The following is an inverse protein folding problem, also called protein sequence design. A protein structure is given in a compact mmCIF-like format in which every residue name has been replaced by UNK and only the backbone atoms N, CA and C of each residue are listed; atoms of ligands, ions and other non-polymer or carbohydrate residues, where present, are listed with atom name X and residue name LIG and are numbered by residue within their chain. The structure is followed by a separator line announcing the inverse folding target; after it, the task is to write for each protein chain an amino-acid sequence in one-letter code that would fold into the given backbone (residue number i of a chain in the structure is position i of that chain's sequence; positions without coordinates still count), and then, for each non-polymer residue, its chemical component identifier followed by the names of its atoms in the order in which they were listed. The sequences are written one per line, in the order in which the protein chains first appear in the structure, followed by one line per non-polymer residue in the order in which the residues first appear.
data_IF_676026853861
#
_entry.id   IF_676026853861
#
_cell.length_a   1.000
_cell.length_b   1.000
_cell.length_c   1.000
_cell.angle_alpha   90.00
_cell.angle_beta   90.00
_cell.angle_gamma   90.00
#
_symmetry.space_group_name_H-M   'P 1'
#
loop_
_entity.id
_entity.type
_entity.pdbx_description
1 polymer ?
#
# COMPACT_ATOMS: atom_id res chain seq x y z
N UNK A 1 6.63 -12.60 39.01
CA UNK A 1 6.18 -12.36 38.21
C UNK A 1 7.23 -10.80 37.81
N UNK A 2 7.99 -11.01 36.39
CA UNK A 2 8.64 -10.23 36.37
C UNK A 2 8.07 -9.47 35.06
N UNK A 3 7.84 -8.66 34.47
CA UNK A 3 7.89 -7.46 33.18
C UNK A 3 7.70 -7.80 31.61
N UNK A 4 6.43 -7.99 31.55
CA UNK A 4 6.09 -7.38 30.46
C UNK A 4 6.87 -5.93 29.95
N UNK A 5 8.02 -6.19 29.86
CA UNK A 5 8.54 -4.98 29.00
C UNK A 5 8.07 -4.87 28.47
N UNK A 6 7.40 -3.41 27.61
CA UNK A 6 6.96 -2.95 26.45
C UNK A 6 8.11 -2.79 25.10
N UNK A 7 7.57 -4.17 24.84
CA UNK A 7 8.83 -4.91 23.27
C UNK A 7 8.15 -5.04 22.05
N UNK A 8 7.07 -3.90 22.20
CA UNK A 8 6.09 -4.15 21.03
C UNK A 8 6.95 -3.51 19.60
N UNK A 9 7.11 -4.88 18.44
CA UNK A 9 8.09 -4.27 17.57
C UNK A 9 7.37 -3.68 16.66
N UNK A 10 7.95 -2.53 16.36
CA UNK A 10 7.53 -1.97 14.92
C UNK A 10 7.89 -2.17 13.65
N UNK A 11 6.97 -2.59 12.99
CA UNK A 11 7.58 -2.36 11.33
C UNK A 11 6.98 -1.27 10.20
N UNK A 12 7.72 -0.50 10.00
CA UNK A 12 7.25 0.61 8.78
C UNK A 12 8.05 -0.59 7.32
N UNK A 13 6.88 -0.24 6.22
CA UNK A 13 6.99 -0.98 4.86
C UNK A 13 7.32 0.62 3.92
N UNK A 14 8.31 0.64 3.49
CA UNK A 14 8.43 1.79 2.70
C UNK A 14 8.30 3.36 3.07
N UNK A 15 8.16 3.52 4.55
CA UNK A 15 7.69 4.70 5.18
C UNK A 15 6.35 4.10 5.55
N UNK A 16 5.73 3.83 4.96
CA UNK A 16 3.78 3.53 5.93
C UNK A 16 4.49 2.58 7.13
N UNK A 17 3.77 2.89 8.40
CA UNK A 17 3.38 1.79 9.57
C UNK A 17 2.74 0.54 9.07
N UNK A 18 3.31 -0.49 9.52
CA UNK A 18 2.50 -1.52 9.55
C UNK A 18 1.09 -1.38 10.21
N UNK A 19 -0.32 -2.10 9.74
CA UNK A 19 -1.70 -1.81 10.18
C UNK A 19 -1.79 -2.36 11.65
N UNK A 20 -0.67 -3.43 12.00
CA UNK A 20 -0.52 -4.77 13.49
C UNK A 20 0.80 -4.75 13.39
N UNK A 21 1.33 -5.29 14.58
CA UNK A 21 2.58 -6.30 14.69
C UNK A 21 2.77 -7.30 15.99
N UNK A 22 2.88 -8.23 16.14
CA UNK A 22 3.07 -9.52 16.74
C UNK A 22 3.97 -10.21 16.67
N UNK A 23 4.60 -10.61 17.98
CA UNK A 23 5.97 -11.10 18.05
C UNK A 23 5.39 -12.79 18.01
N UNK A 24 5.46 -13.65 17.08
CA UNK A 24 5.14 -15.23 17.05
C UNK A 24 6.64 -15.88 17.78
N UNK A 25 7.99 -15.85 17.63
CA UNK A 25 8.86 -16.00 18.22
C UNK A 25 10.28 -15.32 18.45
N UNK A 26 11.41 -15.64 18.96
CA UNK A 26 12.51 -14.29 19.08
C UNK A 26 13.12 -14.53 17.88
N UNK A 27 12.55 -15.39 16.84
CA UNK A 27 13.37 -14.97 15.59
C UNK A 27 12.02 -14.39 14.31
N UNK A 28 10.45 -14.67 14.74
CA UNK A 28 9.95 -14.56 13.53
C UNK A 28 8.81 -13.44 14.33
N UNK A 29 8.43 -12.05 13.33
CA UNK A 29 7.62 -11.35 13.84
C UNK A 29 6.15 -11.26 12.70
N UNK A 30 5.20 -11.27 12.81
CA UNK A 30 3.96 -10.87 12.29
C UNK A 30 4.29 -9.13 12.05
N UNK A 31 4.02 -9.11 10.78
CA UNK A 31 3.25 -7.50 11.06
C UNK A 31 2.53 -7.97 9.46
N UNK A 32 1.49 -7.16 9.61
CA UNK A 32 0.42 -6.93 9.36
C UNK A 32 0.39 -5.52 8.15
N UNK A 33 0.70 -5.60 6.82
CA UNK A 33 1.18 -4.75 5.77
C UNK A 33 -0.46 -3.36 5.70
N UNK A 34 -0.34 -2.15 5.94
CA UNK A 34 -1.24 -1.58 6.12
C UNK A 34 -1.58 -0.92 4.17
N UNK A 35 -2.94 -0.95 4.16
CA UNK A 35 -2.75 -0.45 2.65
C UNK A 35 -2.86 0.88 2.22
N UNK A 36 -2.06 0.56 1.46
CA UNK A 36 -1.23 1.60 0.38
C UNK A 36 -0.87 1.21 -1.25
N UNK A 37 -0.45 2.04 -1.88
CA UNK A 37 -0.56 1.90 -3.40
C UNK A 37 0.84 2.81 -3.71
N UNK A 38 1.26 2.39 -4.74
CA UNK A 38 2.58 2.52 -5.77
C UNK A 38 3.96 1.67 -5.78
N UNK A 39 4.35 1.59 -7.02
CA UNK A 39 5.09 0.81 -7.57
C UNK A 39 6.62 1.06 -6.98
N UNK A 40 7.45 -0.34 -7.10
CA UNK A 40 8.29 -0.19 -6.95
C UNK A 40 9.26 -0.75 -5.94
N UNK A 41 10.17 -0.98 -5.69
CA UNK A 41 10.43 -2.01 -4.33
C UNK A 41 10.67 -0.72 -3.30
N UNK A 42 10.30 -1.53 -2.22
CA UNK A 42 10.35 -0.66 -0.59
C UNK A 42 11.23 -1.37 0.59
N UNK A 43 12.01 -0.50 1.45
CA UNK A 43 12.50 -0.85 2.40
C UNK A 43 11.61 -1.43 3.26
N UNK A 44 12.44 -2.75 3.91
CA UNK A 44 11.17 -2.82 5.69
C UNK A 44 12.65 -2.06 6.75
N UNK A 45 11.61 -1.79 7.64
CA UNK A 45 12.47 -1.30 8.95
C UNK A 45 11.83 -2.20 9.98
N UNK A 46 12.30 -2.40 10.59
CA UNK A 46 12.00 -2.92 12.32
C UNK A 46 12.67 -2.57 13.21
N UNK A 47 11.91 -2.31 14.05
CA UNK A 47 12.74 -0.73 15.64
C UNK A 47 12.32 -2.20 16.28
N UNK A 48 12.84 -2.44 17.58
CA UNK A 48 12.23 -3.31 18.77
C UNK A 48 13.15 -2.55 19.99
N UNK A 49 12.74 -2.04 20.88
CA UNK A 49 13.63 -1.38 22.10
C UNK A 49 14.49 -0.24 21.78
N UNK A 50 14.47 0.49 20.52
CA UNK A 50 15.24 1.55 19.85
C UNK A 50 16.60 0.87 18.70
N UNK A 51 16.50 -0.30 19.09
CA UNK A 51 17.52 -1.12 17.82
C UNK A 51 16.55 -1.08 16.66
N UNK A 52 17.38 -0.82 15.23
CA UNK A 52 16.65 -0.69 14.08
C UNK A 52 17.43 -1.70 13.11
N UNK A 53 16.79 -2.43 12.66
CA UNK A 53 16.73 -3.70 11.57
C UNK A 53 16.10 -2.90 10.11
N UNK A 54 17.38 -2.85 9.08
CA UNK A 54 16.58 -2.10 7.88
C UNK A 54 17.38 -3.23 6.86
N UNK A 55 15.90 -3.44 5.56
CA UNK A 55 15.96 -4.46 4.62
C UNK A 55 15.84 -3.77 3.79
N UNK A 56 16.76 -3.67 2.31
CA UNK A 56 16.07 -2.20 1.25
C UNK A 56 15.45 -3.48 0.31
N UNK A 57 14.65 -2.86 -0.16
CA UNK A 57 14.02 -3.79 -1.75
C UNK A 57 13.44 -4.67 -1.23
N UNK A 58 12.89 -4.72 -0.25
CA UNK A 58 12.16 -6.26 0.36
C UNK A 58 10.83 -6.52 -0.15
N UNK A 59 10.00 -5.29 0.16
CA UNK A 59 8.50 -5.47 -0.40
C UNK A 59 7.94 -4.31 -1.17
N UNK A 60 6.85 -5.12 -1.87
CA UNK A 60 6.78 -4.39 -3.47
C UNK A 60 4.87 -4.27 -3.24
N UNK A 61 4.00 -3.22 -3.51
CA UNK A 61 2.64 -3.28 -3.40
C UNK A 61 2.38 -3.36 -4.81
N UNK A 62 1.36 -4.05 -4.86
CA UNK A 62 0.72 -5.18 -6.39
C UNK A 62 0.59 -3.57 -7.28
N UNK A 63 0.69 -3.76 -8.40
CA UNK A 63 0.47 -2.59 -9.03
C UNK A 63 -0.89 -3.01 -9.37
N UNK A 64 -1.73 -1.73 -9.88
CA UNK A 64 -2.91 -1.23 -10.25
C UNK A 64 -2.97 -1.92 -11.86
N UNK A 65 -4.47 -2.76 -11.82
CA UNK A 65 -4.50 -3.51 -12.71
C UNK A 65 -6.42 -3.22 -13.83
N UNK A 66 -6.15 -2.49 -14.59
CA UNK A 66 -7.31 -2.28 -15.41
C UNK A 66 -8.08 -3.39 -15.87
N UNK A 67 -9.26 -3.97 -15.62
CA UNK A 67 -9.50 -5.27 -16.29
C UNK A 67 -10.81 -5.09 -17.19
N UNK A 68 -11.63 -3.80 -16.69
CA UNK A 68 -12.96 -3.40 -17.90
C UNK A 68 -13.02 -1.54 -17.38
N UNK A 69 -13.41 -1.14 -18.17
CA UNK A 69 -14.27 -0.09 -18.48
C UNK A 69 -15.54 0.18 -18.95
N UNK A 70 -16.33 0.83 -17.64
CA UNK A 70 -17.51 1.05 -18.43
C UNK A 70 -18.26 2.22 -18.40
N UNK A 71 -18.77 3.02 -19.38
CA UNK A 71 -18.87 2.25 -20.84
C UNK A 71 -18.05 1.51 -21.59
N UNK A 72 -18.10 0.66 -22.62
CA UNK A 72 -16.59 0.19 -23.11
C UNK A 72 -16.50 1.52 -24.45
N UNK A 73 -16.10 2.38 -24.06
CA UNK A 73 -15.80 3.31 -25.18
C UNK A 73 -17.20 4.64 -25.96
N UNK A 74 -16.96 5.33 -26.40
CA UNK A 74 -18.39 6.02 -27.02
C UNK A 74 -18.38 6.97 -26.31
N UNK A 75 -17.73 7.22 -25.04
CA UNK A 75 -18.48 8.95 -24.17
C UNK A 75 -18.64 9.69 -25.02
N UNK A 76 -19.31 10.56 -24.62
CA UNK A 76 -19.70 11.78 -25.13
C UNK A 76 -18.49 12.66 -24.42
N UNK A 77 -18.80 14.12 -24.38
CA UNK A 77 -17.76 15.57 -23.63
C UNK A 77 -18.22 15.04 -21.84
N UNK A 78 -17.91 14.55 -21.25
CA UNK A 78 -18.25 15.23 -19.77
C UNK A 78 -19.02 14.01 -19.18
N UNK A 79 -18.87 12.74 -19.76
CA UNK A 79 -19.69 11.91 -18.90
C UNK A 79 -18.44 10.83 -18.35
N UNK A 80 -19.15 10.01 -16.94
CA UNK A 80 -18.24 9.54 -16.50
C UNK A 80 -17.78 8.22 -16.61
N UNK A 81 -16.77 8.08 -16.50
CA UNK A 81 -16.37 6.66 -17.05
C UNK A 81 -15.62 5.84 -15.93
N UNK A 82 -16.45 4.36 -15.69
CA UNK A 82 -16.19 3.68 -14.35
C UNK A 82 -15.12 2.70 -14.89
N UNK A 83 -13.81 2.78 -14.11
CA UNK A 83 -13.22 1.63 -14.46
C UNK A 83 -12.90 0.96 -13.16
N UNK A 84 -12.93 -0.20 -13.42
CA UNK A 84 -12.90 -1.61 -12.58
C UNK A 84 -11.61 -2.30 -12.82
N UNK A 85 -11.15 -2.85 -11.27
CA UNK A 85 -9.87 -3.18 -11.93
C UNK A 85 -9.42 -3.76 -10.46
N UNK A 86 -8.10 -4.37 -10.48
CA UNK A 86 -7.57 -4.94 -8.63
C UNK A 86 -6.45 -3.84 -8.60
N UNK A 87 -5.72 -4.31 -7.43
CA UNK A 87 -4.95 -3.17 -6.83
C UNK A 87 -4.56 -1.45 -6.70
N UNK A 88 -5.90 -1.30 -7.08
CA UNK A 88 -6.20 0.29 -6.83
C UNK A 88 -5.79 0.71 -5.43
N UNK A 89 -5.79 0.40 -4.30
CA UNK A 89 -5.24 0.48 -2.98
C UNK A 89 -6.69 0.51 -2.42
N UNK A 90 -6.71 0.56 -1.29
CA UNK A 90 -8.04 0.59 -0.36
C UNK A 90 -8.81 1.83 0.43
N UNK A 91 -8.00 3.42 -0.29
CA UNK A 91 -7.98 5.03 -0.05
C UNK A 91 -8.12 5.41 -1.30
N UNK A 92 -8.46 6.66 -1.25
CA UNK A 92 -8.35 7.50 -2.28
C UNK A 92 -6.74 8.10 -2.13
N UNK A 93 -6.07 7.67 -2.76
CA UNK A 93 -4.86 7.99 -3.02
C UNK A 93 -4.62 9.38 -4.51
N UNK A 94 -5.35 9.82 -4.38
CA UNK A 94 -5.43 10.81 -5.87
C UNK A 94 -4.96 10.21 -7.10
N UNK A 95 -5.73 9.25 -7.61
CA UNK A 95 -5.28 8.36 -8.95
C UNK A 95 -5.75 9.40 -9.80
N UNK A 96 -4.65 9.11 -10.56
CA UNK A 96 -4.92 10.17 -11.74
C UNK A 96 -5.02 9.40 -13.27
N UNK A 97 -5.94 9.65 -14.00
CA UNK A 97 -6.64 9.04 -14.76
C UNK A 97 -6.39 10.04 -16.36
N UNK A 98 -6.54 9.18 -17.35
CA UNK A 98 -5.97 10.09 -18.74
C UNK A 98 -6.47 9.03 -20.18
N UNK A 99 -7.62 10.30 -20.61
CA UNK A 99 -8.09 9.42 -21.59
C UNK A 99 -7.07 9.92 -22.87
N UNK A 100 -6.59 9.42 -23.78
CA UNK A 100 -6.41 10.09 -24.90
C UNK A 100 -5.70 11.05 -25.09
N UNK A 101 -4.74 11.28 -23.87
CA UNK A 101 -3.73 12.48 -23.42
C UNK A 101 -4.51 13.30 -22.84
N UNK A 102 -5.52 13.50 -22.88
CA UNK A 102 -6.44 14.08 -21.41
C UNK A 102 -6.63 14.11 -20.07
N UNK A 103 -6.17 14.91 -19.30
CA UNK A 103 -6.59 14.44 -17.73
C UNK A 103 -7.83 14.35 -17.48
N UNK A 104 -8.81 13.53 -16.85
CA UNK A 104 -9.86 13.28 -16.49
C UNK A 104 -10.74 14.32 -15.44
N UNK A 105 -11.66 15.29 -15.67
CA UNK A 105 -11.90 16.30 -14.56
C UNK A 105 -11.94 16.22 -13.05
N UNK A 106 -12.32 14.73 -13.01
CA UNK A 106 -13.15 14.32 -11.75
C UNK A 106 -12.52 13.03 -11.51
N UNK A 107 -11.84 13.47 -10.41
CA UNK A 107 -11.19 12.35 -9.68
C UNK A 107 -11.73 12.54 -8.21
#
# INVERSE_FOLDING_TARGET
AFGASDTEPKVRFGGTAAASTAWESPTSILARVAPGVGAGKRSIVLTIKSIRATMSEAFEYEAPLINQTSPPGGLGLGETLSINGTGFGGYDSRPKARVGGSACEET
#
